data_IF_371374189999
#
_entry.id   IF_371374189999
#
_cell.length_a   1.000
_cell.length_b   1.000
_cell.length_c   1.000
_cell.angle_alpha   90.00
_cell.angle_beta   90.00
_cell.angle_gamma   90.00
#
_symmetry.space_group_name_H-M   'P 1'
#
loop_
_entity.id
_entity.type
_entity.pdbx_description
1 polymer ?
#
# COMPACT_ATOMS: atom_id res chain seq x y z
N UNK A 1 -18.66 62.00 -11.53
CA UNK A 1 -17.32 62.13 -11.97
C UNK A 1 -16.73 61.55 -10.23
N UNK A 2 -16.80 63.01 -9.34
CA UNK A 2 -16.13 62.99 -8.19
C UNK A 2 -16.08 61.61 -7.19
N UNK A 3 -17.57 60.96 -7.06
CA UNK A 3 -17.65 60.02 -5.88
C UNK A 3 -17.14 58.74 -6.83
N UNK A 4 -17.22 58.51 -7.85
CA UNK A 4 -16.47 57.13 -8.93
C UNK A 4 -15.00 57.34 -8.34
N UNK A 5 -14.33 58.25 -8.40
CA UNK A 5 -12.50 58.51 -8.16
C UNK A 5 -12.48 58.06 -6.39
N UNK A 6 -13.57 58.91 -5.80
CA UNK A 6 -12.86 58.47 -4.43
C UNK A 6 -13.31 56.87 -4.09
N UNK A 7 -13.96 56.01 -4.48
CA UNK A 7 -14.11 54.88 -4.60
C UNK A 7 -13.56 54.04 -5.10
N UNK A 8 -12.88 54.60 -5.75
CA UNK A 8 -11.67 53.85 -7.18
C UNK A 8 -10.37 54.18 -5.75
N UNK A 9 -10.21 55.18 -5.56
CA UNK A 9 -8.86 55.50 -4.54
C UNK A 9 -9.32 54.98 -3.09
N UNK A 10 -10.32 54.30 -2.67
CA UNK A 10 -10.51 53.63 -0.91
C UNK A 10 -9.80 51.87 -1.65
N UNK A 11 -10.40 51.75 -2.61
CA UNK A 11 -10.19 50.48 -3.17
C UNK A 11 -8.75 50.13 -3.48
N UNK A 12 -8.38 51.18 -3.63
CA UNK A 12 -7.01 51.14 -4.28
C UNK A 12 -6.01 50.73 -3.03
N UNK A 13 -6.31 51.52 -1.75
CA UNK A 13 -6.03 51.31 -0.67
C UNK A 13 -5.98 50.50 0.34
N UNK A 14 -6.96 49.36 0.04
CA UNK A 14 -7.29 48.20 0.50
C UNK A 14 -6.29 47.11 0.71
N UNK A 15 -5.39 47.14 1.30
CA UNK A 15 -4.24 46.56 1.60
C UNK A 15 -4.59 44.82 1.84
N UNK A 16 -5.94 44.40 2.08
CA UNK A 16 -6.80 43.18 2.19
C UNK A 16 -6.67 42.99 1.15
N UNK A 17 -7.30 43.17 -0.37
CA UNK A 17 -6.66 42.80 -1.81
C UNK A 17 -5.02 42.27 -2.04
N UNK A 18 -4.38 42.80 -1.37
CA UNK A 18 -2.99 42.01 -1.76
C UNK A 18 -2.91 41.02 -1.35
N UNK A 19 -3.35 40.37 0.13
CA UNK A 19 -3.69 39.11 0.88
C UNK A 19 -4.01 38.24 0.17
N UNK A 20 -5.06 38.43 -0.64
CA UNK A 20 -5.98 38.08 -0.91
C UNK A 20 -5.41 37.26 -2.24
N UNK A 21 -4.64 38.01 -3.25
CA UNK A 21 -4.24 37.54 -4.46
C UNK A 21 -2.94 36.73 -4.00
N UNK A 22 -2.34 36.96 -2.62
CA UNK A 22 -1.05 36.43 -2.24
C UNK A 22 -1.62 34.59 -1.69
N UNK A 23 -2.77 34.58 -1.57
CA UNK A 23 -3.68 33.35 -1.20
C UNK A 23 -4.07 32.65 -2.29
N UNK A 24 -4.57 32.92 -2.99
CA UNK A 24 -5.06 32.73 -4.29
C UNK A 24 -4.18 32.00 -5.41
N UNK A 25 -2.36 32.24 -5.04
CA UNK A 25 -1.53 31.90 -5.69
C UNK A 25 -1.17 30.84 -4.57
N UNK A 26 -0.86 30.57 -3.06
CA UNK A 26 0.03 30.36 -2.50
C UNK A 26 -1.40 28.51 -2.08
N UNK A 27 -2.47 28.72 -2.18
CA UNK A 27 -3.66 27.78 -1.23
C UNK A 27 -3.73 26.89 -2.21
N UNK A 28 -3.45 26.67 -4.17
CA UNK A 28 -3.09 25.73 -4.68
C UNK A 28 -2.17 24.30 -4.47
N UNK A 29 -1.03 25.37 -4.67
CA UNK A 29 0.26 24.74 -4.02
C UNK A 29 0.00 23.93 -2.53
N UNK A 30 -0.06 24.53 -1.73
CA UNK A 30 -0.56 24.00 -0.48
C UNK A 30 -1.60 22.94 -0.59
N UNK A 31 -2.82 23.11 -1.19
CA UNK A 31 -3.00 21.83 -0.94
C UNK A 31 -2.63 20.62 -1.78
N UNK A 32 -2.07 20.86 -2.86
CA UNK A 32 -0.92 19.90 -3.78
C UNK A 32 -0.44 19.37 -3.34
N UNK A 33 0.25 20.16 -2.26
CA UNK A 33 1.32 19.49 -1.03
C UNK A 33 0.36 18.70 -0.22
N UNK A 34 -0.60 18.85 0.66
CA UNK A 34 -0.94 18.71 1.42
C UNK A 34 -1.83 16.88 0.92
N UNK A 35 -2.08 16.77 -0.49
CA UNK A 35 -2.80 15.70 -0.93
C UNK A 35 -1.64 15.13 -1.21
N UNK A 36 -0.02 15.45 -1.63
CA UNK A 36 0.93 14.53 -1.55
C UNK A 36 1.13 13.56 -0.36
N UNK A 37 1.48 14.55 0.76
CA UNK A 37 1.71 13.72 2.01
C UNK A 37 0.61 12.98 2.15
N UNK A 38 -0.70 12.86 2.34
CA UNK A 38 -1.84 12.07 2.57
C UNK A 38 -1.49 11.15 1.70
N UNK A 39 -1.20 10.92 0.27
CA UNK A 39 -1.01 9.76 -0.58
C UNK A 39 0.03 9.17 -0.56
N UNK A 40 0.88 9.47 -0.09
CA UNK A 40 2.81 9.11 0.09
C UNK A 40 2.19 7.98 1.81
N UNK A 41 1.56 8.77 2.64
CA UNK A 41 1.35 8.21 4.04
C UNK A 41 0.20 6.81 3.50
N UNK A 42 -0.53 6.75 2.35
CA UNK A 42 -1.23 6.28 2.34
C UNK A 42 -0.62 4.71 1.30
N UNK A 43 0.27 5.04 0.67
CA UNK A 43 1.52 4.07 0.34
C UNK A 43 2.00 3.31 1.08
N UNK A 44 3.05 3.85 2.13
CA UNK A 44 3.62 3.44 2.67
C UNK A 44 3.01 2.45 4.02
N UNK A 45 1.89 2.97 4.21
CA UNK A 45 0.85 2.22 5.22
C UNK A 45 0.50 1.23 4.89
N UNK A 46 0.30 0.92 2.91
CA UNK A 46 -0.14 -0.49 2.01
C UNK A 46 1.62 -1.32 2.16
N UNK A 47 2.55 -0.75 1.99
CA UNK A 47 4.03 -1.13 2.44
C UNK A 47 3.98 -1.98 3.47
N UNK A 48 3.47 -1.16 4.62
CA UNK A 48 3.64 -1.87 6.00
C UNK A 48 2.55 -3.08 5.82
N UNK A 49 1.51 -2.98 5.72
CA UNK A 49 0.35 -4.04 5.72
C UNK A 49 0.96 -5.32 5.13
N UNK A 50 1.15 -5.11 3.54
CA UNK A 50 1.55 -5.92 2.73
C UNK A 50 3.09 -6.61 3.57
N UNK A 51 4.06 -5.78 4.23
CA UNK A 51 5.28 -6.56 4.53
C UNK A 51 4.93 -7.47 6.00
N UNK A 52 4.20 -7.05 6.52
CA UNK A 52 3.60 -7.86 7.84
C UNK A 52 2.70 -9.13 7.44
N UNK A 53 1.99 -9.10 6.59
CA UNK A 53 1.50 -9.95 5.99
C UNK A 53 1.88 -11.16 5.47
N UNK A 54 3.09 -10.85 4.55
CA UNK A 54 4.17 -11.79 3.98
C UNK A 54 4.39 -12.57 4.90
N UNK A 55 5.19 -11.75 5.95
CA UNK A 55 5.61 -12.28 7.66
C UNK A 55 4.86 -13.42 8.10
N UNK A 56 3.98 -12.83 8.53
CA UNK A 56 3.11 -13.82 8.84
C UNK A 56 2.65 -15.42 8.13
N UNK A 57 2.52 -15.00 6.99
CA UNK A 57 2.10 -16.48 6.04
C UNK A 57 4.02 -17.37 5.66
N UNK A 58 4.86 -16.44 5.65
CA UNK A 58 5.74 -16.94 5.65
C UNK A 58 6.46 -17.95 7.40
N UNK A 59 5.97 -17.25 8.57
CA UNK A 59 5.72 -17.83 9.79
C UNK A 59 5.04 -19.09 9.95
N UNK A 60 3.57 -18.68 9.43
CA UNK A 60 2.74 -19.70 9.38
C UNK A 60 3.24 -21.13 8.76
N UNK A 61 3.87 -20.93 7.76
CA UNK A 61 4.21 -22.15 6.76
C UNK A 61 6.06 -22.98 7.61
N UNK A 62 6.93 -22.08 7.94
CA UNK A 62 7.89 -21.89 8.70
C UNK A 62 7.72 -23.07 10.03
N UNK A 63 6.45 -22.91 10.89
CA UNK A 63 6.29 -23.50 12.15
C UNK A 63 5.68 -24.98 11.71
N UNK A 64 5.73 -25.20 10.41
CA UNK A 64 4.92 -26.84 9.81
C UNK A 64 6.39 -27.51 9.59
N UNK A 65 5.90 -28.70 9.90
CA UNK A 65 7.49 -29.73 9.52
C UNK A 65 7.50 -30.02 8.50
N UNK A 66 9.10 -30.05 8.16
CA UNK A 66 9.22 -30.47 6.54
C UNK A 66 8.86 -31.37 5.88
N UNK A 67 8.03 -32.46 6.10
CA UNK A 67 7.73 -33.25 5.15
C UNK A 67 6.01 -32.56 4.76
N UNK A 68 5.81 -31.72 6.01
CA UNK A 68 4.49 -30.92 5.38
C UNK A 68 4.52 -29.92 4.14
N UNK A 69 6.13 -29.17 4.28
CA UNK A 69 6.32 -28.27 3.33
C UNK A 69 6.96 -29.01 2.17
N UNK A 70 7.87 -29.74 1.95
CA UNK A 70 8.29 -30.55 0.96
C UNK A 70 8.14 -31.74 0.40
N UNK A 71 6.98 -32.60 1.22
CA UNK A 71 7.13 -33.82 0.68
C UNK A 71 5.10 -34.08 0.55
N UNK A 72 4.04 -33.32 1.17
CA UNK A 72 3.27 -33.29 1.37
C UNK A 72 2.56 -33.42 -0.05
N UNK A 73 1.50 -33.98 -0.65
CA UNK A 73 0.38 -34.68 -1.25
C UNK A 73 -0.36 -33.37 -1.37
N UNK A 74 -0.71 -32.74 -0.43
CA UNK A 74 -1.93 -31.75 0.29
C UNK A 74 -1.10 -30.09 0.11
N UNK A 75 0.07 -30.27 -0.33
CA UNK A 75 0.66 -28.79 -0.23
C UNK A 75 -0.10 -27.58 -0.89
N UNK A 76 -1.14 -28.07 -1.90
CA UNK A 76 -1.63 -27.05 -2.65
C UNK A 76 -3.23 -26.20 -1.45
N UNK A 77 -3.20 -27.22 -0.77
CA UNK A 77 -4.61 -26.79 0.01
C UNK A 77 -3.47 -25.69 1.28
N UNK A 78 -2.34 -26.60 1.59
CA UNK A 78 -1.16 -26.03 2.71
C UNK A 78 -1.13 -24.37 2.43
N UNK A 79 -0.09 -24.11 0.99
CA UNK A 79 -0.43 -22.94 0.02
C UNK A 79 -1.54 -22.31 -0.01
N UNK A 80 -2.92 -22.58 -0.42
CA UNK A 80 -4.08 -21.83 -0.31
C UNK A 80 -3.92 -20.98 0.91
N UNK A 81 -3.90 -21.50 2.33
CA UNK A 81 -3.80 -21.27 3.71
C UNK A 81 -3.08 -20.08 3.67
N UNK A 82 -1.33 -20.25 3.49
CA UNK A 82 -0.87 -19.28 3.63
C UNK A 82 -1.10 -18.01 2.57
N UNK A 83 -1.49 -18.62 1.10
CA UNK A 83 -1.91 -17.31 0.87
C UNK A 83 -3.43 -16.40 1.40
N UNK A 84 -4.44 -17.31 1.45
CA UNK A 84 -5.67 -16.38 2.34
C UNK A 84 -4.80 -15.96 3.58
N UNK A 85 -4.28 -16.61 3.94
CA UNK A 85 -3.33 -15.70 5.66
C UNK A 85 -2.67 -14.41 5.38
N UNK A 86 -1.97 -14.06 3.88
CA UNK A 86 -1.58 -12.91 3.86
C UNK A 86 -2.74 -12.19 3.61
N UNK A 87 -3.36 -12.54 2.69
CA UNK A 87 -4.44 -11.50 2.08
C UNK A 87 -5.24 -11.50 2.56
N UNK A 88 -6.25 -12.22 3.69
CA UNK A 88 -7.36 -11.74 4.63
C UNK A 88 -7.34 -11.77 6.08
N UNK A 89 -5.77 -11.85 6.27
CA UNK A 89 -5.37 -12.47 8.31
C UNK A 89 -6.03 -13.73 8.65
N UNK A 90 -6.40 -14.71 7.95
CA UNK A 90 -7.45 -15.59 8.02
C UNK A 90 -6.86 -17.00 7.27
N UNK A 91 -6.97 -17.77 7.99
CA UNK A 91 -6.89 -19.32 6.98
C UNK A 91 -7.44 -19.53 5.95
N UNK A 92 -8.66 -19.27 5.93
CA UNK A 92 -10.05 -19.18 5.17
C UNK A 92 -10.31 -17.88 4.27
N UNK A 93 -10.49 -17.49 3.51
CA UNK A 93 -10.88 -16.71 1.97
C UNK A 93 -12.20 -16.45 2.74
N UNK A 94 -12.12 -14.87 2.89
CA UNK A 94 -13.37 -13.69 3.17
C UNK A 94 -13.38 -12.96 2.08
N UNK A 95 -13.97 -12.81 1.14
CA UNK A 95 -14.49 -12.08 -0.27
C UNK A 95 -14.95 -10.74 0.46
N UNK A 96 -14.17 -9.32 0.41
CA UNK A 96 -14.42 -8.52 0.84
C UNK A 96 -13.90 -7.81 2.03
N UNK A 97 -12.85 -8.99 2.43
CA UNK A 97 -12.49 -8.67 3.63
C UNK A 97 -10.73 -8.47 3.68
N UNK A 98 -10.50 -7.91 2.44
CA UNK A 98 -8.49 -8.10 2.25
C UNK A 98 -8.31 -7.08 3.10
N UNK A 99 -6.73 -7.63 3.50
CA UNK A 99 -6.09 -6.48 4.25
C UNK A 99 -5.93 -5.58 3.27
N UNK A 100 -5.65 -5.13 2.26
CA UNK A 100 -5.48 -4.20 1.36
C UNK A 100 -6.65 -4.50 0.13
N UNK A 101 -7.34 -3.11 -0.43
CA UNK A 101 -8.10 -3.39 -1.13
C UNK A 101 -7.31 -3.75 -2.16
N UNK A 102 -8.63 -5.29 -3.18
CA UNK A 102 -8.05 -5.61 -4.19
C UNK A 102 -6.91 -6.92 -4.33
N UNK A 103 -6.39 -6.49 -3.02
CA UNK A 103 -5.18 -7.71 -3.30
C UNK A 103 -5.97 -9.01 -3.08
N UNK A 104 -5.53 -9.85 -3.83
CA UNK A 104 -5.34 -11.27 -4.51
C UNK A 104 -4.99 -12.91 -3.80
N UNK A 105 -5.50 -13.42 -3.54
CA UNK A 105 -4.23 -14.74 -3.35
C UNK A 105 -3.30 -14.97 -4.59
N UNK A 106 -3.72 -14.95 -5.54
CA UNK A 106 -2.70 -15.01 -6.66
C UNK A 106 -1.46 -14.20 -6.66
N UNK A 107 -1.86 -13.02 -6.04
CA UNK A 107 -0.67 -11.97 -5.94
C UNK A 107 0.27 -12.49 -4.89
N UNK A 108 -0.27 -13.19 -4.21
CA UNK A 108 1.15 -14.29 -3.05
C UNK A 108 1.72 -15.67 -3.63
N UNK A 109 3.00 -15.53 -3.78
CA UNK A 109 4.02 -16.48 -4.46
C UNK A 109 4.72 -16.87 -3.14
N UNK A 110 4.77 -18.23 -2.87
CA UNK A 110 5.44 -18.69 -1.88
C UNK A 110 6.38 -19.96 -2.66
N UNK A 111 7.80 -20.02 -2.78
CA UNK A 111 8.63 -20.63 -3.00
C UNK A 111 8.99 -21.39 -1.67
N UNK A 112 9.73 -22.55 -2.17
CA UNK A 112 10.34 -23.38 -0.70
C UNK A 112 11.59 -24.22 -1.36
N UNK A 113 12.89 -23.88 -1.02
CA UNK A 113 14.04 -24.56 -0.88
C UNK A 113 14.11 -25.39 0.25
N UNK A 114 13.71 -26.74 -0.81
CA UNK A 114 14.05 -27.85 0.39
C UNK A 114 15.29 -28.50 0.57
N UNK A 115 16.50 -28.06 -0.31
CA UNK A 115 17.70 -28.51 -0.07
C UNK A 115 18.33 -27.50 0.38
N UNK A 116 18.40 -27.11 1.35
CA UNK A 116 18.89 -26.23 2.75
C UNK A 116 18.31 -27.09 3.81
N UNK A 117 19.33 -26.92 4.60
CA UNK A 117 18.67 -27.80 6.01
C UNK A 117 18.96 -26.87 7.19
N UNK A 118 18.25 -26.11 7.63
CA UNK A 118 17.11 -26.05 7.47
C UNK A 118 16.00 -25.37 5.70
N UNK A 119 15.05 -26.13 5.65
CA UNK A 119 14.17 -25.29 4.25
C UNK A 119 14.23 -24.31 5.00
N UNK A 120 14.41 -23.29 3.61
CA UNK A 120 14.30 -21.91 3.16
C UNK A 120 13.09 -21.60 2.23
N UNK A 121 12.02 -20.86 3.04
CA UNK A 121 10.58 -20.53 2.86
C UNK A 121 10.69 -19.14 2.24
N UNK A 122 10.15 -18.84 0.83
CA UNK A 122 10.22 -17.45 0.46
C UNK A 122 8.57 -17.32 0.22
N UNK A 123 8.25 -15.95 0.80
CA UNK A 123 7.07 -15.61 0.60
C UNK A 123 7.28 -13.90 0.11
N UNK A 124 6.58 -14.03 -1.54
CA UNK A 124 6.88 -12.53 -1.85
C UNK A 124 4.90 -12.23 -2.32
N UNK A 125 4.78 -10.97 -1.77
CA UNK A 125 3.14 -10.57 -2.25
C UNK A 125 3.14 -8.87 -3.11
N UNK A 126 3.26 -9.33 -4.25
CA UNK A 126 2.88 -7.71 -5.43
C UNK A 126 1.39 -7.34 -4.71
N UNK A 127 1.11 -6.06 -4.41
CA UNK A 127 -0.10 -5.07 -4.61
C UNK A 127 -0.25 -3.90 -5.29
N UNK A 128 -1.05 -3.46 -5.87
CA UNK A 128 -1.01 -2.92 -6.61
C UNK A 128 -1.40 -1.57 -6.02
N UNK A 129 -1.26 -0.67 -5.68
CA UNK A 129 -1.54 0.92 -5.00
C UNK A 129 -1.70 1.95 -6.39
N UNK A 130 -2.72 2.59 -5.86
CA UNK A 130 -3.61 3.57 -6.77
C UNK A 130 -3.96 5.10 -6.33
N UNK A 131 -3.05 5.44 -6.48
CA UNK A 131 -2.40 6.79 -6.37
C UNK A 131 -3.81 8.01 -6.71
N UNK A 132 -4.17 8.49 -5.19
CA UNK A 132 -4.94 9.65 -5.66
C UNK A 132 -4.45 10.73 -6.06
N UNK A 133 -3.14 11.55 -6.13
CA UNK A 133 -2.93 12.21 -6.82
C UNK A 133 -2.73 12.29 -8.33
N UNK A 134 -2.61 11.07 -8.64
CA UNK A 134 -2.08 10.15 -9.88
C UNK A 134 -3.41 10.04 -10.88
N UNK A 135 -4.06 9.80 -10.67
CA UNK A 135 -5.80 9.89 -11.24
C UNK A 135 -6.26 11.21 -11.13
N UNK A 136 -6.03 12.23 -10.73
CA UNK A 136 -6.92 13.50 -10.07
C UNK A 136 -6.26 14.98 -10.85
N UNK A 137 -4.93 14.80 -10.88
CA UNK A 137 -3.95 15.84 -10.43
C UNK A 137 -2.98 15.91 -11.83
N UNK A 138 -2.48 14.95 -12.02
CA UNK A 138 -1.44 14.65 -12.95
C UNK A 138 -1.58 13.54 -13.66
N UNK A 139 -1.09 13.19 -15.27
CA UNK A 139 -1.44 12.71 -16.01
C UNK A 139 -0.03 11.33 -16.16
N UNK A 140 0.29 10.98 -15.17
CA UNK A 140 1.29 10.08 -14.34
C UNK A 140 0.36 8.66 -14.22
N UNK A 141 1.38 7.67 -14.07
CA UNK A 141 1.02 6.01 -14.22
C UNK A 141 0.05 6.03 -12.69
N UNK A 142 -1.22 6.17 -12.72
CA UNK A 142 -1.77 6.02 -11.32
C UNK A 142 -1.37 4.67 -10.21
N UNK A 143 -0.99 3.79 -11.18
CA UNK A 143 -0.83 2.37 -10.34
C UNK A 143 0.32 2.32 -9.91
N UNK A 144 0.69 2.01 -8.81
CA UNK A 144 2.49 1.77 -8.07
C UNK A 144 2.38 0.19 -7.94
N UNK A 145 3.30 -0.62 -8.05
CA UNK A 145 3.37 -2.03 -7.87
C UNK A 145 4.41 -2.14 -6.55
N UNK A 146 3.74 -2.04 -5.35
CA UNK A 146 4.88 -2.62 -3.99
C UNK A 146 4.88 -3.69 -3.94
N UNK A 147 5.80 -4.37 -3.84
CA UNK A 147 6.45 -5.48 -3.71
C UNK A 147 6.85 -5.86 -1.87
N UNK A 148 6.22 -6.83 -1.63
CA UNK A 148 6.97 -7.34 0.00
C UNK A 148 7.38 -9.00 0.10
N UNK A 149 8.94 -8.95 0.40
CA UNK A 149 9.49 -10.48 0.05
C UNK A 149 9.90 -10.55 1.94
N UNK A 150 9.41 -12.06 2.15
CA UNK A 150 10.45 -12.24 3.00
C UNK A 150 10.93 -13.75 3.06
N UNK A 151 11.76 -14.03 3.63
CA UNK A 151 12.31 -15.50 3.90
C UNK A 151 12.57 -15.84 5.89
N UNK A 152 12.22 -17.30 5.67
CA UNK A 152 12.07 -17.91 6.85
C UNK A 152 12.27 -19.35 7.06
N UNK A 153 13.14 -19.50 7.68
CA UNK A 153 13.64 -20.75 7.89
C UNK A 153 13.16 -21.93 8.62
N UNK A 154 12.48 -22.88 8.35
CA UNK A 154 11.82 -23.61 9.00
C UNK A 154 12.28 -24.70 10.52
N UNK A 155 11.48 -24.10 11.20
CA UNK A 155 11.96 -24.12 12.94
C UNK A 155 11.08 -25.20 13.30
N UNK A 156 10.09 -25.79 12.83
CA UNK A 156 9.28 -27.17 13.19
C UNK A 156 10.16 -28.59 12.86
N UNK A 157 10.29 -29.39 14.01
CA UNK A 157 10.71 -30.78 13.68
C UNK A 157 10.02 -31.99 13.54
#
# INVERSE_FOLDING_TARGET
>A
MKRLINILSELARCTSGSALIEMAFVAPVAILLMVGVVDFGLALFTQATASKSVHDAARYLGSLSKSAVCSNPKWSFILQKAQNLAVYGTLTAQAGNELIPGWSPNDVQVTVDCTQAPPAITVTGTVSYKSIIATSFLPIPSIMTLSATHEEHQVGS
#
